data_IF_213338677749
#
_entry.id   IF_213338677749
#
_cell.length_a   1.000
_cell.length_b   1.000
_cell.length_c   1.000
_cell.angle_alpha   90.00
_cell.angle_beta   90.00
_cell.angle_gamma   90.00
#
_symmetry.space_group_name_H-M   'P 1'
#
loop_
_entity.id
_entity.type
_entity.pdbx_description
1 polymer ?
#
# COMPACT_ATOMS: atom_id res chain seq x y z
N UNK A 1 -11.85 1.23 -8.40
CA UNK A 1 -12.42 0.03 -8.91
C UNK A 1 -13.36 0.41 -10.20
N UNK A 2 -13.63 0.27 -11.32
CA UNK A 2 -14.39 0.56 -12.29
C UNK A 2 -15.88 -0.98 -12.45
N UNK A 3 -16.73 -0.18 -11.82
CA UNK A 3 -18.03 -1.11 -11.94
C UNK A 3 -18.97 -0.90 -13.19
N UNK A 4 -18.69 -0.49 -14.10
CA UNK A 4 -19.11 -0.49 -15.81
C UNK A 4 -18.36 -1.90 -16.82
N UNK A 5 -19.18 -2.56 -17.02
CA UNK A 5 -18.59 -3.67 -17.75
C UNK A 5 -18.53 -3.56 -19.27
N UNK A 6 -19.53 -2.71 -19.58
CA UNK A 6 -19.39 -2.16 -21.37
C UNK A 6 -19.12 -0.75 -21.55
N UNK A 7 -18.04 -0.58 -22.39
CA UNK A 7 -18.11 1.17 -23.01
C UNK A 7 -19.38 2.25 -22.95
N UNK A 8 -20.17 1.71 -23.46
CA UNK A 8 -21.63 2.21 -23.73
C UNK A 8 -22.44 2.50 -22.19
N UNK A 9 -22.05 2.06 -20.68
CA UNK A 9 -22.49 2.71 -19.75
C UNK A 9 -21.78 3.81 -19.37
N UNK A 10 -22.85 4.37 -18.53
CA UNK A 10 -22.06 5.64 -17.46
C UNK A 10 -20.82 5.07 -17.07
N UNK A 11 -19.87 5.75 -17.05
CA UNK A 11 -18.89 5.43 -16.00
C UNK A 11 -18.50 5.46 -14.84
N UNK A 12 -19.26 4.44 -13.96
CA UNK A 12 -19.25 5.05 -12.50
C UNK A 12 -17.85 3.98 -12.16
N UNK A 13 -17.31 4.59 -10.83
CA UNK A 13 -16.21 4.60 -10.38
C UNK A 13 -16.09 4.55 -8.95
N UNK A 14 -15.47 3.72 -8.07
CA UNK A 14 -15.44 3.59 -6.52
C UNK A 14 -13.83 3.94 -6.58
N UNK A 15 -14.20 4.69 -5.77
CA UNK A 15 -12.83 5.35 -4.82
C UNK A 15 -12.10 4.88 -3.31
N UNK A 16 -11.38 4.12 -3.58
CA UNK A 16 -11.04 3.33 -2.46
C UNK A 16 -10.05 4.58 -1.82
N UNK A 17 -10.35 4.80 -0.39
CA UNK A 17 -9.03 6.01 0.11
C UNK A 17 -9.03 5.68 1.79
N UNK A 18 -8.05 5.78 2.51
CA UNK A 18 -7.71 5.95 3.74
C UNK A 18 -9.19 6.98 4.83
N UNK A 19 -9.56 6.15 5.40
CA UNK A 19 -10.65 6.67 6.09
C UNK A 19 -10.67 8.65 6.65
N UNK A 20 -9.39 8.15 7.39
CA UNK A 20 -8.69 9.41 8.05
C UNK A 20 -8.55 10.75 7.00
N UNK A 21 -8.74 10.50 5.94
CA UNK A 21 -8.41 11.51 4.72
C UNK A 21 -9.94 11.69 4.01
N UNK A 22 -11.04 10.82 4.25
CA UNK A 22 -12.03 11.16 3.54
C UNK A 22 -12.44 12.33 2.82
N UNK A 23 -12.75 13.57 4.10
CA UNK A 23 -13.26 14.67 3.77
C UNK A 23 -12.32 15.67 3.32
N UNK A 24 -10.93 15.66 3.21
CA UNK A 24 -9.94 15.89 2.16
C UNK A 24 -9.58 15.70 1.03
N UNK A 25 -9.96 14.11 0.57
CA UNK A 25 -10.10 13.63 -0.64
C UNK A 25 -11.25 14.67 -1.62
N UNK A 26 -12.44 14.50 -0.17
CA UNK A 26 -13.98 14.58 -1.35
C UNK A 26 -13.57 16.31 -1.20
N UNK A 27 -13.33 17.23 -0.55
CA UNK A 27 -13.04 18.71 -0.69
C UNK A 27 -12.45 18.73 -2.13
N UNK A 28 -10.88 17.78 -2.27
CA UNK A 28 -10.29 18.04 -3.19
C UNK A 28 -10.34 17.82 -4.53
N UNK A 29 -11.52 16.73 -4.68
CA UNK A 29 -12.27 16.41 -5.98
C UNK A 29 -12.87 17.35 -6.08
N UNK A 30 -13.61 18.05 -5.19
CA UNK A 30 -14.73 18.83 -5.68
C UNK A 30 -13.96 20.37 -6.39
N UNK A 31 -13.42 20.32 -5.53
CA UNK A 31 -12.31 21.69 -6.36
C UNK A 31 -12.23 21.69 -8.00
N UNK A 32 -11.64 20.41 -8.29
CA UNK A 32 -11.20 20.00 -9.88
C UNK A 32 -12.68 19.83 -10.82
N UNK A 33 -13.67 19.14 -9.83
CA UNK A 33 -15.20 19.04 -10.25
C UNK A 33 -15.97 20.15 -11.16
N UNK A 34 -15.30 21.47 -11.38
CA UNK A 34 -16.30 23.11 -11.94
C UNK A 34 -15.98 22.82 -13.29
N UNK A 35 -17.54 22.83 -13.98
CA UNK A 35 -17.90 22.61 -15.05
C UNK A 35 -17.75 20.80 -15.35
N UNK A 36 -17.60 19.91 -14.96
CA UNK A 36 -17.71 18.50 -14.95
C UNK A 36 -19.39 17.85 -14.73
N UNK A 37 -19.78 17.36 -15.21
CA UNK A 37 -20.82 16.19 -15.04
C UNK A 37 -20.48 15.11 -14.28
N UNK A 38 -20.15 15.46 -13.13
CA UNK A 38 -19.78 13.98 -12.45
C UNK A 38 -20.53 14.05 -10.57
N UNK A 39 -20.76 13.34 -10.44
CA UNK A 39 -21.04 12.86 -9.41
C UNK A 39 -20.48 12.57 -7.96
N UNK A 40 -20.30 13.02 -6.65
CA UNK A 40 -18.96 12.94 -6.25
C UNK A 40 -19.63 12.41 -4.50
N UNK A 41 -19.77 10.95 -3.75
CA UNK A 41 -20.88 11.02 -2.84
C UNK A 41 -20.07 9.68 -1.97
N UNK A 42 -19.63 9.68 -0.85
CA UNK A 42 -19.49 8.69 -0.15
C UNK A 42 -19.82 7.69 0.02
N UNK A 43 -19.50 6.71 -0.33
CA UNK A 43 -20.50 5.33 0.09
C UNK A 43 -20.52 4.27 1.39
N UNK A 44 -20.86 4.91 2.18
CA UNK A 44 -21.18 4.67 3.44
C UNK A 44 -22.13 2.94 3.55
N UNK A 45 -22.90 2.98 2.89
CA UNK A 45 -23.33 1.31 2.36
C UNK A 45 -22.52 0.38 2.34
N UNK A 46 -21.44 0.59 1.64
CA UNK A 46 -20.35 -0.49 1.30
C UNK A 46 -19.66 -0.39 2.63
N UNK A 47 -18.62 -2.03 2.05
CA UNK A 47 -17.99 -2.62 2.94
C UNK A 47 -16.33 -3.04 2.38
N UNK A 48 -15.62 -2.36 2.50
CA UNK A 48 -14.34 -2.92 1.69
C UNK A 48 -13.74 -4.39 2.75
N UNK A 49 -12.83 -5.14 2.22
CA UNK A 49 -11.99 -6.05 2.42
C UNK A 49 -11.10 -6.74 1.71
N UNK A 50 -10.27 -7.01 2.71
CA UNK A 50 -8.91 -7.95 2.12
C UNK A 50 -9.32 -9.26 2.17
N UNK A 51 -8.69 -9.94 1.18
CA UNK A 51 -8.77 -11.23 1.21
C UNK A 51 -7.22 -12.01 0.87
N UNK A 52 -7.05 -12.19 1.95
CA UNK A 52 -5.46 -12.32 2.02
C UNK A 52 -5.24 -14.00 2.05
N UNK A 53 -4.17 -15.05 1.04
CA UNK A 53 -4.47 -16.16 1.22
C UNK A 53 -3.49 -16.54 2.42
N UNK A 54 -4.06 -17.85 2.84
CA UNK A 54 -3.62 -18.88 3.67
C UNK A 54 -2.61 -19.50 3.00
N UNK A 55 -1.57 -20.07 3.96
CA UNK A 55 -0.79 -21.10 3.70
C UNK A 55 -0.79 -22.33 2.68
N UNK A 56 -2.05 -22.38 2.69
CA UNK A 56 -2.97 -23.43 1.35
C UNK A 56 -3.84 -23.34 0.96
N UNK A 57 -3.47 -22.20 -0.08
CA UNK A 57 -4.24 -21.22 -0.92
C UNK A 57 -4.14 -22.28 -2.03
N UNK A 58 -5.35 -23.13 -2.38
CA UNK A 58 -5.11 -23.57 -3.65
C UNK A 58 -5.57 -23.12 -4.66
N UNK A 59 -6.26 -23.36 -5.64
CA UNK A 59 -6.81 -22.35 -6.88
C UNK A 59 -7.90 -21.45 -6.32
N UNK A 60 -7.50 -20.37 -5.90
CA UNK A 60 -8.48 -19.73 -4.98
C UNK A 60 -9.04 -19.12 -6.32
N UNK A 61 -8.35 -18.34 -7.09
CA UNK A 61 -8.56 -17.95 -8.06
C UNK A 61 -10.10 -17.97 -8.98
N UNK A 62 -9.99 -19.49 -9.20
CA UNK A 62 -10.94 -20.27 -10.12
C UNK A 62 -12.11 -20.54 -9.44
N UNK A 63 -12.14 -20.46 -7.77
CA UNK A 63 -13.30 -20.36 -7.05
C UNK A 63 -14.06 -18.92 -6.97
N UNK A 64 -13.19 -18.18 -6.60
CA UNK A 64 -13.60 -16.74 -6.75
C UNK A 64 -14.42 -16.29 -7.58
N UNK A 65 -13.89 -16.46 -9.02
CA UNK A 65 -14.56 -16.29 -10.31
C UNK A 65 -15.95 -17.05 -10.47
N UNK A 66 -15.92 -17.67 -9.55
CA UNK A 66 -17.39 -18.59 -10.02
C UNK A 66 -18.33 -17.91 -8.95
N UNK A 67 -18.25 -17.10 -7.96
CA UNK A 67 -19.58 -16.39 -7.02
C UNK A 67 -19.14 -14.81 -7.11
N UNK A 68 -18.33 -14.30 -8.31
CA UNK A 68 -18.84 -12.68 -8.28
C UNK A 68 -20.24 -12.25 -7.58
N UNK A 69 -21.31 -12.96 -8.83
CA UNK A 69 -22.89 -12.74 -8.18
C UNK A 69 -23.05 -12.38 -6.78
N UNK A 70 -22.30 -12.30 -5.82
CA UNK A 70 -22.36 -12.44 -4.62
C UNK A 70 -21.71 -11.03 -4.11
N UNK A 71 -20.68 -10.30 -4.90
CA UNK A 71 -20.10 -9.54 -4.11
C UNK A 71 -20.39 -8.60 -5.52
N UNK A 72 -20.18 -6.91 -4.53
CA UNK A 72 -20.20 -5.73 -5.80
C UNK A 72 -19.13 -5.68 -6.89
N UNK A 73 -17.70 -6.13 -5.99
CA UNK A 73 -15.99 -6.21 -6.40
C UNK A 73 -15.33 -7.26 -6.07
N UNK A 74 -15.11 -8.04 -6.99
CA UNK A 74 -14.18 -9.19 -6.48
C UNK A 74 -12.72 -9.42 -7.28
N UNK A 75 -11.53 -8.87 -6.60
CA UNK A 75 -10.09 -8.91 -7.93
C UNK A 75 -9.52 -8.42 -7.22
N UNK A 76 -7.98 -9.16 -8.12
CA UNK A 76 -6.70 -9.25 -7.15
C UNK A 76 -6.45 -8.02 -7.34
N UNK A 77 -5.72 -8.04 -5.90
CA UNK A 77 -4.85 -6.63 -5.59
C UNK A 77 -4.06 -5.81 -6.33
N UNK A 78 -4.53 -4.90 -6.77
CA UNK A 78 -3.62 -4.03 -7.95
C UNK A 78 -2.20 -3.54 -7.93
N UNK A 79 -2.23 -3.69 -6.78
CA UNK A 79 -0.94 -3.42 -6.55
C UNK A 79 0.21 -4.66 -6.52
N UNK A 80 0.19 -6.03 -6.14
CA UNK A 80 0.75 -7.32 -6.30
C UNK A 80 0.23 -8.13 -5.96
N UNK A 81 0.09 -9.14 -6.35
CA UNK A 81 -0.32 -11.06 -6.33
C UNK A 81 -0.08 -11.26 -4.87
N UNK A 82 1.08 -10.78 -3.98
CA UNK A 82 1.29 -11.45 -2.48
C UNK A 82 0.42 -10.56 -1.61
N UNK A 83 -0.80 -9.53 -2.01
CA UNK A 83 -1.59 -8.72 -1.32
C UNK A 83 -2.75 -9.76 -1.24
N UNK A 84 -3.02 -10.71 -1.92
CA UNK A 84 -4.26 -11.43 -2.82
C UNK A 84 -5.52 -10.82 -3.24
N UNK A 85 -6.72 -10.26 -2.44
CA UNK A 85 -7.61 -9.64 -3.45
C UNK A 85 -8.17 -8.88 -2.84
N UNK A 86 -8.96 -7.78 -3.24
CA UNK A 86 -10.30 -6.68 -2.92
C UNK A 86 -11.74 -6.85 -2.87
N UNK A 87 -12.12 -7.07 -1.71
CA UNK A 87 -13.01 -8.00 -1.59
C UNK A 87 -14.68 -6.15 -1.66
N UNK A 88 -15.83 -5.95 -2.15
CA UNK A 88 -16.32 -5.07 -2.12
C UNK A 88 -18.10 -5.84 -2.03
N UNK A 89 -18.36 -5.08 -0.64
CA UNK A 89 -19.88 -6.09 -0.36
C UNK A 89 -20.54 -4.61 -0.31
N UNK A 90 -21.95 -5.00 -0.04
CA UNK A 90 -22.74 -4.23 0.98
C UNK A 90 -22.84 -4.59 2.17
N UNK A 91 -22.86 -3.56 3.34
CA UNK A 91 -22.91 -3.48 4.41
C UNK A 91 -23.45 -4.76 5.21
N UNK A 92 -22.91 -5.26 6.20
CA UNK A 92 -23.31 -6.89 6.53
C UNK A 92 -23.84 -7.85 5.60
N UNK A 93 -23.56 -8.02 4.63
CA UNK A 93 -23.12 -8.90 3.61
C UNK A 93 -22.45 -10.39 4.34
N UNK A 94 -22.85 -11.71 4.16
CA UNK A 94 -22.34 -12.52 4.73
C UNK A 94 -20.88 -13.43 4.00
N UNK A 95 -20.01 -13.08 4.80
CA UNK A 95 -18.89 -13.26 4.03
C UNK A 95 -18.08 -14.25 4.15
N UNK A 96 -19.00 -15.39 5.00
CA UNK A 96 -18.67 -17.26 4.70
C UNK A 96 -19.19 -17.28 3.16
N UNK A 97 -20.10 -17.07 2.71
CA UNK A 97 -21.09 -17.15 1.71
C UNK A 97 -20.48 -17.13 0.22
N UNK A 98 -19.92 -15.43 0.22
CA UNK A 98 -19.25 -15.06 -0.90
C UNK A 98 -17.81 -15.36 -0.78
N UNK A 99 -17.32 -15.97 -0.14
CA UNK A 99 -15.72 -16.79 0.55
C UNK A 99 -15.90 -18.01 1.18
N UNK A 100 -16.41 -19.04 0.96
CA UNK A 100 -16.54 -20.37 1.79
C UNK A 100 -14.77 -20.51 2.39
N UNK A 101 -14.97 -21.27 3.26
CA UNK A 101 -13.77 -22.09 4.29
C UNK A 101 -13.00 -20.85 4.33
N UNK A 102 -13.01 -19.29 4.59
CA UNK A 102 -12.72 -18.21 4.94
C UNK A 102 -13.26 -17.77 6.52
N UNK A 103 -12.38 -17.26 7.16
CA UNK A 103 -12.77 -16.62 8.37
C UNK A 103 -12.21 -14.99 8.35
N UNK A 104 -13.17 -14.87 9.06
CA UNK A 104 -13.01 -12.67 9.69
C UNK A 104 -11.48 -13.25 10.35
N UNK A 105 -10.30 -12.60 9.59
CA UNK A 105 -8.77 -12.45 10.38
C UNK A 105 -8.98 -11.27 11.37
N UNK A 106 -7.96 -10.81 12.22
CA UNK A 106 -7.59 -9.51 12.55
C UNK A 106 -6.82 -8.46 12.06
N UNK A 107 -7.18 -7.49 11.89
CA UNK A 107 -7.05 -6.37 11.06
C UNK A 107 -5.06 -5.90 11.61
N UNK A 108 -4.88 -6.78 12.38
CA UNK A 108 -3.65 -6.57 12.86
C UNK A 108 -2.21 -7.27 12.25
N UNK A 109 -2.88 -9.02 11.48
CA UNK A 109 -2.50 -9.65 10.75
C UNK A 109 -2.57 -8.86 9.12
N UNK A 110 -3.27 -8.61 8.73
CA UNK A 110 -3.58 -7.86 7.47
C UNK A 110 -2.41 -6.59 7.22
N UNK A 111 -1.78 -6.26 8.88
CA UNK A 111 -1.47 -4.81 8.75
C UNK A 111 0.14 -5.86 8.43
N UNK A 112 0.64 -6.71 9.50
CA UNK A 112 1.72 -7.37 10.01
C UNK A 112 2.23 -8.33 8.22
N UNK A 113 1.38 -8.51 7.51
CA UNK A 113 1.33 -9.08 6.36
C UNK A 113 1.89 -7.53 5.39
N UNK A 114 1.22 -6.85 5.40
CA UNK A 114 1.96 -5.53 4.56
C UNK A 114 3.07 -5.24 5.14
N UNK A 115 3.74 -4.98 5.81
CA UNK A 115 5.04 -4.65 6.67
C UNK A 115 5.84 -5.50 6.15
N UNK A 116 5.56 -7.05 6.55
CA UNK A 116 6.04 -8.20 5.87
C UNK A 116 6.79 -8.01 4.27
N UNK A 117 5.65 -7.60 3.59
CA UNK A 117 5.86 -7.63 2.12
C UNK A 117 6.34 -5.82 1.95
N UNK A 118 6.11 -5.61 2.66
CA UNK A 118 7.11 -3.64 2.44
C UNK A 118 5.89 -3.24 1.27
N UNK A 119 4.52 -3.56 2.00
CA UNK A 119 3.39 -2.70 0.99
C UNK A 119 2.77 -1.59 1.82
N UNK A 120 3.29 -0.26 1.94
CA UNK A 120 2.83 0.82 2.21
C UNK A 120 1.02 1.29 1.82
N UNK A 121 0.64 1.80 3.11
CA UNK A 121 -0.92 1.49 2.74
C UNK A 121 -1.61 2.97 3.92
N UNK A 122 -2.39 3.26 3.74
CA UNK A 122 -2.88 4.64 4.45
C UNK A 122 -1.93 5.86 4.86
N UNK A 123 -2.32 6.86 5.87
CA UNK A 123 -2.09 8.35 5.97
C UNK A 123 -0.67 7.92 7.06
N UNK A 124 -0.19 6.90 7.82
CA UNK A 124 0.93 6.52 8.28
C UNK A 124 2.21 6.28 7.26
N UNK A 125 1.98 5.63 6.77
CA UNK A 125 2.77 4.73 5.65
C UNK A 125 3.60 5.86 4.67
N UNK A 126 2.09 6.89 3.99
CA UNK A 126 2.08 7.94 2.79
C UNK A 126 1.66 9.56 3.54
N UNK A 127 2.22 10.15 4.07
CA UNK A 127 2.11 10.80 5.06
C UNK A 127 2.02 12.80 3.75
N UNK A 128 0.57 12.99 3.92
CA UNK A 128 -0.02 13.34 2.88
C UNK A 128 1.16 14.94 2.92
N UNK A 129 1.36 14.89 1.37
CA UNK A 129 2.45 16.27 1.29
C UNK A 129 4.10 15.95 1.46
N UNK A 130 4.62 15.15 2.13
CA UNK A 130 5.80 14.75 2.33
C UNK A 130 6.22 13.29 1.25
N UNK A 131 5.21 12.21 1.75
CA UNK A 131 5.62 10.58 0.56
C UNK A 131 5.77 11.40 -0.87
N UNK A 132 7.03 10.86 -1.42
CA UNK A 132 7.25 11.23 -2.39
C UNK A 132 7.06 9.54 -3.62
N UNK A 133 5.78 9.78 -4.88
CA UNK A 133 5.22 8.61 -5.30
C UNK A 133 6.20 7.53 -5.77
N UNK A 134 7.96 7.82 -6.07
CA UNK A 134 8.37 7.04 -6.74
C UNK A 134 9.43 6.28 -5.46
N UNK A 135 9.93 7.19 -4.62
CA UNK A 135 10.74 6.98 -3.40
C UNK A 135 9.51 6.03 -2.56
N UNK A 136 8.13 5.82 -2.67
CA UNK A 136 6.98 5.40 -2.52
C UNK A 136 6.70 3.82 -2.80
N UNK A 137 7.27 3.23 -4.03
CA UNK A 137 7.48 2.45 -4.76
C UNK A 137 6.00 2.23 -5.83
N UNK A 138 5.05 3.62 -6.03
CA UNK A 138 4.18 3.38 -6.55
C UNK A 138 4.31 2.67 -8.23
N UNK A 139 5.52 3.04 -8.65
CA UNK A 139 5.84 2.25 -9.81
C UNK A 139 5.86 0.99 -9.94
N UNK A 140 6.14 0.43 -8.97
CA UNK A 140 6.28 -1.00 -8.45
C UNK A 140 5.51 -1.76 -8.65
N UNK A 141 4.05 -0.76 -7.62
CA UNK A 141 3.26 -1.04 -7.38
C UNK A 141 1.85 -1.09 -8.88
N UNK A 142 2.16 -0.78 -9.87
CA UNK A 142 1.34 -0.39 -10.90
C UNK A 142 0.57 1.27 -10.86
N UNK A 143 0.85 1.65 -9.83
CA UNK A 143 0.09 3.08 -9.71
C UNK A 143 0.28 4.22 -10.44
N UNK A 144 1.45 4.33 -11.08
CA UNK A 144 1.92 5.27 -12.44
C UNK A 144 1.98 5.17 -13.73
N UNK A 145 0.96 5.20 -14.63
CA UNK A 145 1.54 5.48 -16.14
C UNK A 145 2.72 6.38 -16.61
N UNK A 146 3.25 6.30 -17.45
CA UNK A 146 4.23 7.24 -17.84
C UNK A 146 4.14 7.77 -19.50
N UNK A 147 2.80 6.59 -19.66
CA UNK A 147 2.43 6.87 -21.14
C UNK A 147 0.96 7.95 -21.56
N UNK A 148 0.31 8.29 -19.87
CA UNK A 148 -0.85 8.61 -20.28
C UNK A 148 -0.63 10.02 -20.58
N UNK A 149 -1.86 10.46 -20.59
CA UNK A 149 -2.35 11.36 -20.85
C UNK A 149 -1.92 12.96 -19.53
N UNK A 150 -1.83 14.48 -19.43
CA UNK A 150 -1.40 15.39 -18.33
C UNK A 150 -2.45 14.96 -16.83
N UNK A 151 -1.35 15.08 -15.99
CA UNK A 151 -2.39 14.57 -14.52
C UNK A 151 -1.31 15.80 -13.51
N UNK A 152 -1.70 15.72 -12.09
CA UNK A 152 -1.18 17.08 -11.44
C UNK A 152 -0.14 16.17 -10.81
N UNK A 153 1.18 17.02 -10.90
CA UNK A 153 2.45 16.56 -10.37
C UNK A 153 3.48 15.68 -10.95
N UNK A 154 2.44 15.25 -12.56
CA UNK A 154 3.22 14.73 -13.28
C UNK A 154 4.66 14.97 -13.52
N UNK A 155 5.13 16.62 -14.24
CA UNK A 155 6.14 16.97 -14.10
C UNK A 155 7.41 16.49 -13.45
N UNK A 156 7.26 16.37 -12.45
CA UNK A 156 8.44 16.21 -11.53
C UNK A 156 8.38 14.43 -11.06
N UNK A 157 7.30 13.62 -11.35
CA UNK A 157 7.34 12.34 -11.14
C UNK A 157 8.21 11.84 -12.44
N UNK A 158 7.99 12.43 -13.50
CA UNK A 158 8.47 11.92 -15.24
C UNK A 158 9.75 12.34 -14.62
N UNK A 159 9.96 13.46 -14.41
CA UNK A 159 11.71 13.75 -14.43
C UNK A 159 12.03 13.43 -13.58
N UNK A 160 11.78 13.02 -12.50
CA UNK A 160 12.39 12.00 -11.50
C UNK A 160 12.47 10.43 -12.21
N UNK A 161 11.64 10.02 -12.80
CA UNK A 161 11.82 8.75 -13.32
C UNK A 161 13.06 8.78 -14.30
N UNK A 162 12.61 9.79 -15.31
CA UNK A 162 13.71 9.55 -16.85
C UNK A 162 15.07 10.08 -16.73
N UNK A 163 15.32 11.12 -15.38
CA UNK A 163 16.73 11.61 -15.28
C UNK A 163 17.00 11.29 -13.86
N UNK A 164 16.61 10.86 -12.85
CA UNK A 164 16.61 10.28 -11.41
C UNK A 164 17.30 9.14 -11.53
N UNK A 165 18.05 8.34 -10.40
CA UNK A 165 18.45 7.91 -9.88
C UNK A 165 17.47 7.90 -8.89
N UNK A 166 16.95 6.65 -9.03
CA UNK A 166 15.88 7.19 -7.40
C UNK A 166 16.77 5.94 -6.12
N UNK A 167 17.24 6.88 -5.58
CA UNK A 167 18.53 6.34 -4.72
C UNK A 167 17.84 6.07 -2.82
N UNK A 168 16.10 6.06 -2.51
CA UNK A 168 15.76 6.16 -1.33
C UNK A 168 14.48 5.19 -1.79
N UNK A 169 14.19 4.52 -1.08
CA UNK A 169 13.01 3.76 -1.19
C UNK A 169 11.85 3.45 -0.01
N UNK A 170 10.99 3.01 0.33
CA UNK A 170 9.85 2.84 1.13
C UNK A 170 10.29 1.00 1.28
N UNK A 171 10.83 0.44 2.43
CA UNK A 171 11.60 -0.95 2.23
C UNK A 171 11.00 -1.46 3.67
N UNK A 172 10.75 -2.90 3.45
CA UNK A 172 10.59 -3.56 4.90
C UNK A 172 11.50 -3.51 5.79
N UNK A 173 11.20 -3.10 7.03
CA UNK A 173 12.27 -3.61 8.20
C UNK A 173 11.69 -4.47 8.98
N UNK A 174 12.76 -5.07 10.33
CA UNK A 174 12.47 -6.36 10.87
C UNK A 174 13.31 -6.24 11.94
N UNK A 175 12.98 -6.21 13.07
CA UNK A 175 13.33 -5.92 14.78
C UNK A 175 13.54 -7.36 15.29
N UNK A 176 14.67 -7.88 15.78
CA UNK A 176 15.03 -9.21 16.57
C UNK A 176 13.83 -9.81 17.59
N UNK A 177 12.93 -8.50 18.16
CA UNK A 177 12.19 -8.60 18.94
C UNK A 177 10.99 -7.23 18.62
N UNK A 178 9.23 -8.08 18.83
CA UNK A 178 8.73 -7.14 18.92
C UNK A 178 8.61 -6.01 19.89
N UNK A 179 8.53 -4.65 19.11
CA UNK A 179 8.61 -3.09 20.13
C UNK A 179 7.59 -2.77 20.72
N UNK A 180 6.67 -2.42 22.12
CA UNK A 180 5.70 -1.69 22.05
C UNK A 180 5.37 -1.19 20.83
N UNK A 181 3.95 -1.00 20.91
CA UNK A 181 3.18 -0.12 20.06
C UNK A 181 3.64 1.48 20.51
N UNK A 182 4.12 1.97 18.35
CA UNK A 182 3.82 3.37 18.62
C UNK A 182 4.66 3.92 19.35
N UNK A 183 6.50 2.98 19.61
CA UNK A 183 7.36 3.09 20.70
C UNK A 183 8.89 3.93 19.66
N UNK A 184 8.28 3.93 18.78
CA UNK A 184 9.35 4.59 17.55
C UNK A 184 8.57 5.84 16.99
N UNK A 185 9.40 7.08 17.24
CA UNK A 185 8.66 8.11 16.70
C UNK A 185 8.70 8.00 15.19
N UNK A 186 7.59 8.48 14.52
CA UNK A 186 7.90 9.10 13.11
C UNK A 186 8.48 9.63 12.69
N UNK A 187 9.86 9.25 11.86
CA UNK A 187 10.92 10.02 11.05
C UNK A 187 11.83 9.95 11.89
N UNK A 188 11.83 9.01 13.12
CA UNK A 188 12.95 8.72 13.60
C UNK A 188 14.29 8.34 12.72
N UNK A 189 15.44 8.72 12.87
CA UNK A 189 16.55 8.57 11.93
C UNK A 189 16.95 7.19 12.58
N UNK A 190 17.43 6.27 10.97
CA UNK A 190 18.09 5.20 10.89
C UNK A 190 19.62 5.32 10.51
N UNK A 191 20.27 4.72 11.29
CA UNK A 191 21.76 4.61 10.71
C UNK A 191 22.45 3.49 10.83
N UNK A 192 23.60 3.41 9.87
CA UNK A 192 24.26 2.08 9.73
C UNK A 192 25.04 1.60 11.24
N UNK A 193 25.89 0.70 10.97
CA UNK A 193 26.55 0.40 12.81
C UNK A 193 27.75 1.64 12.61
N UNK A 194 27.85 2.23 11.69
CA UNK A 194 29.18 3.37 11.62
C UNK A 194 28.38 4.49 11.89
N UNK A 195 27.21 5.02 12.18
CA UNK A 195 27.11 6.11 12.44
C UNK A 195 26.70 6.70 11.34
N UNK A 196 26.88 6.84 10.28
CA UNK A 196 26.08 7.00 9.10
C UNK A 196 24.29 7.11 8.79
N UNK A 197 23.63 8.09 8.28
CA UNK A 197 22.53 7.94 7.55
C UNK A 197 22.16 7.12 6.95
N UNK A 198 21.46 6.17 7.16
CA UNK A 198 20.37 5.13 6.28
C UNK A 198 19.40 5.65 6.00
N UNK A 199 18.73 5.94 6.94
CA UNK A 199 17.30 6.87 6.07
C UNK A 199 16.48 6.83 7.27
N UNK A 200 15.03 6.87 7.33
CA UNK A 200 13.62 7.20 8.65
C UNK A 200 13.34 5.93 8.29
N UNK A 201 12.73 5.64 9.73
CA UNK A 201 11.75 5.16 10.39
C UNK A 201 9.88 5.68 9.70
N UNK A 202 9.15 5.27 9.02
CA UNK A 202 7.79 5.46 8.37
C UNK A 202 7.02 5.06 9.54
N UNK A 203 6.72 3.77 9.24
CA UNK A 203 5.79 2.97 10.56
C UNK A 203 6.10 1.57 10.32
N UNK A 204 5.31 1.21 11.01
CA UNK A 204 5.15 -0.73 11.75
C UNK A 204 4.20 -0.38 13.34
N UNK A 205 4.45 -2.31 13.43
CA UNK A 205 4.11 -2.51 14.33
C UNK A 205 4.46 -3.93 15.23
N UNK A 206 4.66 -4.72 16.18
CA UNK A 206 5.60 -5.46 16.64
C UNK A 206 6.97 -5.31 16.31
N UNK A 207 7.61 -6.16 15.35
CA UNK A 207 8.75 -6.88 15.01
C UNK A 207 8.52 -5.90 13.75
N UNK A 208 7.69 -5.95 12.74
CA UNK A 208 7.52 -5.36 11.34
C UNK A 208 7.67 -4.19 11.26
N UNK A 209 8.01 -3.39 10.22
CA UNK A 209 7.75 -2.29 9.94
C UNK A 209 8.38 -1.81 8.32
N UNK A 210 7.69 -0.56 7.86
CA UNK A 210 8.72 0.08 6.75
C UNK A 210 9.21 1.31 6.96
N UNK A 211 10.58 1.24 6.05
CA UNK A 211 11.39 2.64 6.65
C UNK A 211 11.61 3.17 4.91
N UNK A 212 11.52 4.42 4.80
CA UNK A 212 12.56 5.34 3.52
C UNK A 212 13.96 4.87 3.65
N UNK A 213 14.62 4.09 3.83
CA UNK A 213 15.97 3.71 3.15
C UNK A 213 16.72 4.16 2.10
N UNK A 214 18.08 4.61 2.21
CA UNK A 214 19.05 4.80 1.07
C UNK A 214 19.26 3.57 0.40
N UNK A 215 19.17 2.56 -1.07
CA UNK A 215 19.08 1.70 -1.22
C UNK A 215 21.00 0.94 -1.07
N UNK A 216 21.87 2.00 -1.05
CA UNK A 216 23.34 1.73 -1.12
C UNK A 216 23.16 0.91 0.70
N UNK A 217 22.84 1.03 1.50
CA UNK A 217 22.77 1.04 2.76
C UNK A 217 22.01 -0.39 3.13
N UNK A 218 21.50 -0.81 2.29
CA UNK A 218 19.67 -1.65 2.81
C UNK A 218 20.92 -3.15 3.40
N UNK A 219 22.30 -3.60 2.97
CA UNK A 219 22.66 -4.83 3.20
C UNK A 219 23.66 -4.55 4.50
N UNK A 220 23.75 -3.63 5.04
CA UNK A 220 24.57 -2.97 5.98
C UNK A 220 23.52 -3.33 7.26
N UNK A 221 24.37 -3.76 8.69
CA UNK A 221 23.64 -3.86 9.66
C UNK A 221 22.98 -2.46 10.07
N UNK A 222 21.77 -2.59 10.47
CA UNK A 222 21.22 -0.86 10.82
C UNK A 222 20.57 -0.93 12.19
N UNK A 223 20.62 0.70 12.68
CA UNK A 223 20.32 0.77 13.96
C UNK A 223 19.35 1.92 14.17
N UNK A 224 18.34 2.06 15.08
CA UNK A 224 17.67 3.09 15.41
C UNK A 224 18.19 3.72 17.13
N UNK A 225 17.62 4.83 17.42
CA UNK A 225 17.23 4.81 18.97
C UNK A 225 16.14 4.89 19.11
N UNK A 226 15.92 3.91 20.08
CA UNK A 226 14.54 4.19 20.68
C UNK A 226 14.67 4.35 22.68
N UNK A 227 14.27 5.94 22.98
CA UNK A 227 14.02 6.20 24.24
C UNK A 227 15.88 6.14 24.54
N UNK A 228 16.89 6.21 24.19
CA UNK A 228 17.95 6.39 24.71
C UNK A 228 18.76 5.06 24.38
N UNK A 229 18.08 3.76 23.54
CA UNK A 229 18.50 3.05 23.69
C UNK A 229 19.12 2.49 22.19
N UNK A 230 20.18 1.79 21.91
CA UNK A 230 20.39 1.26 20.29
C UNK A 230 19.59 -0.08 20.11
N UNK A 231 18.65 0.27 19.09
CA UNK A 231 18.23 -1.10 18.37
C UNK A 231 18.44 -1.18 17.13
N UNK A 232 18.92 -2.67 17.08
CA UNK A 232 19.02 -3.21 15.76
C UNK A 232 17.69 -3.19 15.39
N UNK A 233 18.09 -3.61 13.74
CA UNK A 233 17.59 -3.60 12.69
C UNK A 233 17.74 -4.31 11.12
N UNK A 234 17.02 -4.65 10.63
CA UNK A 234 17.20 -5.94 9.31
C UNK A 234 16.38 -4.60 8.28
N UNK A 235 16.78 -4.83 6.72
CA UNK A 235 15.91 -3.95 6.04
C UNK A 235 15.80 -5.49 4.63
N UNK A 236 14.88 -5.68 4.05
CA UNK A 236 14.86 -6.86 3.03
C UNK A 236 14.25 -6.18 1.44
N UNK A 237 14.61 -6.22 0.24
CA UNK A 237 14.55 -6.22 -1.00
C UNK A 237 13.09 -7.21 -1.04
N UNK A 238 11.80 -6.87 -1.40
CA UNK A 238 10.91 -7.44 -1.41
C UNK A 238 11.05 -8.09 -2.77
N UNK A 239 10.64 -9.74 -2.48
CA UNK A 239 10.20 -10.64 -3.84
C UNK A 239 9.61 -10.19 -4.92
N UNK A 240 8.33 -9.07 -4.53
CA UNK A 240 7.72 -9.27 -5.61
C UNK A 240 8.20 -7.70 -6.50
N UNK A 241 9.55 -7.65 -5.99
CA UNK A 241 10.18 -6.10 -6.56
C UNK A 241 10.72 -6.46 -8.21
N UNK A 242 10.19 -5.76 -9.33
CA UNK A 242 11.03 -6.04 -10.61
C UNK A 242 12.50 -5.96 -10.73
N UNK A 243 12.96 -7.41 -11.13
CA UNK A 243 14.24 -7.81 -11.02
C UNK A 243 14.73 -7.07 -12.19
N UNK A 244 16.20 -6.24 -11.42
CA UNK A 244 16.94 -6.18 -12.65
C UNK A 244 16.81 -6.66 -14.09
N UNK A 245 16.82 -5.64 -15.39
CA UNK A 245 17.09 -6.76 -16.23
C UNK A 245 18.86 -7.11 -16.41
N UNK A 246 18.80 -8.60 -16.41
CA UNK A 246 20.38 -9.23 -16.82
C UNK A 246 20.88 -8.82 -17.67
N UNK A 247 21.92 -7.92 -17.25
CA UNK A 247 22.84 -7.18 -18.53
C UNK A 247 23.46 -8.28 -18.82
#
# INVERSE_FOLDING_TARGET
FRLHENPEEEPHILLECDSGVLDAIQKHLKLYKIRRKVNIAPCLDLSLWAVVPGESAGDLAGSLAKRADQALILTPDPRTDVMGWRLITKKGANLSEIIPESHVGNIQDYHRHRYKQGIPEGVKDFPPGVALPLESNLAYMNGISFTKGCYIGQELTARTHHMGVIRKRLLPIHFPAPLPRDSIPEGAEIVTESGKSAGKFRAGGGELGIALLRLANINEPLCLNIAGEKVKLTASIPEWWPKPASK
#
